data_IF_669752233076
#
_entry.id   IF_669752233076
#
_cell.length_a   1.000
_cell.length_b   1.000
_cell.length_c   1.000
_cell.angle_alpha   90.00
_cell.angle_beta   90.00
_cell.angle_gamma   90.00
#
_symmetry.space_group_name_H-M   'P 1'
#
loop_
_entity.id
_entity.type
_entity.pdbx_description
1 polymer ?
#
# COMPACT_ATOMS: atom_id res chain seq x y z
N UNK A 1 18.79 -30.23 5.01
CA UNK A 1 17.51 -30.62 5.58
C UNK A 1 16.85 -29.16 5.70
N UNK A 2 16.13 -28.84 5.06
CA UNK A 2 15.35 -27.39 4.80
C UNK A 2 14.80 -27.30 6.03
N UNK A 3 14.17 -26.01 6.57
CA UNK A 3 13.41 -25.97 7.13
C UNK A 3 12.51 -24.51 7.29
N UNK A 4 11.38 -24.25 6.60
CA UNK A 4 10.47 -23.07 6.35
C UNK A 4 10.75 -22.12 7.62
N UNK A 5 11.43 -20.77 7.32
CA UNK A 5 11.53 -20.01 8.29
C UNK A 5 10.23 -19.34 8.47
N UNK A 6 9.30 -19.47 8.33
CA UNK A 6 7.69 -18.60 8.61
C UNK A 6 7.01 -20.12 9.70
N UNK A 7 7.03 -20.97 9.10
CA UNK A 7 6.24 -22.29 9.80
C UNK A 7 6.91 -23.15 9.94
N UNK A 8 7.70 -23.14 10.01
CA UNK A 8 8.90 -24.18 10.94
C UNK A 8 8.45 -25.84 10.44
N UNK A 9 8.11 -25.88 9.37
CA UNK A 9 7.95 -27.26 8.56
C UNK A 9 9.08 -27.83 7.51
N UNK A 10 9.47 -28.72 8.46
CA UNK A 10 10.98 -29.96 7.70
C UNK A 10 10.26 -30.44 6.55
N UNK A 11 9.26 -30.93 6.08
CA UNK A 11 8.48 -31.75 4.71
C UNK A 11 9.45 -30.89 3.84
N UNK A 12 9.94 -31.77 2.93
CA UNK A 12 11.16 -31.28 1.97
C UNK A 12 10.25 -31.34 0.92
N UNK A 13 9.04 -31.86 0.77
CA UNK A 13 7.96 -32.21 -0.29
C UNK A 13 7.16 -30.89 -0.81
N UNK A 14 7.61 -30.14 0.41
CA UNK A 14 7.04 -28.76 0.40
C UNK A 14 7.74 -27.84 -0.02
N UNK A 15 8.97 -27.99 -0.81
CA UNK A 15 10.32 -26.67 -0.95
C UNK A 15 10.74 -26.49 -2.57
N UNK A 16 9.57 -26.37 -3.34
CA UNK A 16 9.85 -26.90 -4.72
C UNK A 16 10.18 -25.62 -5.47
N UNK A 17 9.47 -23.92 -5.11
CA UNK A 17 9.63 -22.94 -5.23
C UNK A 17 10.50 -22.43 -4.69
N UNK A 18 11.16 -21.16 -5.05
CA UNK A 18 11.78 -19.77 -4.59
C UNK A 18 11.06 -19.02 -4.21
N UNK A 19 11.19 -18.66 -3.32
CA UNK A 19 10.79 -17.00 -2.77
C UNK A 19 11.91 -16.06 -2.91
N UNK A 20 11.06 -14.95 -3.38
CA UNK A 20 12.08 -13.62 -3.83
C UNK A 20 11.91 -12.83 -2.50
N UNK A 21 13.48 -11.98 -2.41
CA UNK A 21 13.37 -10.81 -1.21
C UNK A 21 12.47 -9.89 -1.27
N UNK A 22 12.84 -9.91 -2.74
CA UNK A 22 11.45 -8.26 -3.03
C UNK A 22 10.71 -9.02 -3.78
N UNK A 23 9.30 -8.87 -3.93
CA UNK A 23 8.43 -9.48 -4.50
C UNK A 23 7.97 -9.44 -6.25
N UNK A 24 8.15 -10.71 -7.08
CA UNK A 24 8.06 -10.16 -8.62
C UNK A 24 7.23 -9.43 -9.00
N UNK A 25 5.93 -9.10 -8.47
CA UNK A 25 5.32 -7.85 -8.97
C UNK A 25 5.99 -6.62 -8.59
N UNK A 26 7.23 -6.23 -8.29
CA UNK A 26 7.98 -5.27 -7.93
C UNK A 26 9.01 -5.11 -8.77
N UNK A 27 9.20 -6.13 -10.07
CA UNK A 27 9.79 -6.13 -11.10
C UNK A 27 10.91 -7.47 -10.90
N UNK A 28 11.90 -7.44 -11.82
CA UNK A 28 12.57 -8.06 -12.04
C UNK A 28 14.50 -7.54 -11.69
N UNK A 29 15.23 -8.21 -10.89
CA UNK A 29 16.43 -7.42 -11.53
C UNK A 29 17.83 -8.74 -11.00
N UNK A 30 17.48 -9.06 -12.54
CA UNK A 30 18.71 -9.75 -13.42
C UNK A 30 18.41 -10.83 -12.81
N UNK A 31 20.01 -11.87 -13.04
CA UNK A 31 20.43 -13.10 -13.03
C UNK A 31 20.86 -13.22 -11.53
N UNK A 32 20.85 -12.18 -11.03
CA UNK A 32 20.92 -12.17 -9.49
C UNK A 32 19.91 -11.58 -8.63
N UNK A 33 18.78 -11.73 -8.62
CA UNK A 33 17.37 -11.61 -7.87
C UNK A 33 17.62 -12.54 -6.78
N UNK A 34 17.52 -11.65 -5.64
CA UNK A 34 17.70 -12.19 -4.14
C UNK A 34 16.59 -13.02 -3.50
N UNK A 35 17.21 -14.58 -3.77
CA UNK A 35 15.74 -15.94 -3.48
C UNK A 35 16.55 -16.50 -2.55
N UNK A 36 15.33 -16.83 -1.97
CA UNK A 36 15.37 -18.13 -0.91
C UNK A 36 15.02 -19.50 -1.12
N UNK A 37 15.47 -20.60 -0.88
CA UNK A 37 14.59 -21.87 -1.08
C UNK A 37 14.38 -22.43 0.58
N UNK A 38 14.58 -21.91 1.62
CA UNK A 38 13.89 -21.86 2.81
C UNK A 38 12.56 -21.61 3.07
N UNK A 39 11.56 -21.20 1.95
CA UNK A 39 10.66 -20.88 2.66
C UNK A 39 9.55 -22.14 1.65
N UNK A 40 8.58 -22.73 2.60
CA UNK A 40 7.66 -23.53 1.62
C UNK A 40 6.84 -22.85 0.97
N UNK A 41 6.06 -23.75 0.03
CA UNK A 41 5.36 -23.44 -1.07
C UNK A 41 4.24 -23.11 -0.88
N UNK A 42 3.50 -23.37 0.61
CA UNK A 42 2.40 -22.69 1.12
C UNK A 42 2.30 -21.47 1.47
N UNK A 43 3.38 -21.12 2.48
CA UNK A 43 3.90 -19.48 2.68
C UNK A 43 3.96 -18.99 1.08
N UNK A 44 5.23 -19.05 0.83
CA UNK A 44 5.04 -18.80 -0.37
C UNK A 44 3.98 -18.07 -1.32
N UNK A 45 3.04 -18.86 -1.55
CA UNK A 45 1.73 -19.21 -2.04
C UNK A 45 0.80 -18.18 -0.96
N UNK A 46 0.69 -18.01 -0.03
CA UNK A 46 0.26 -17.58 0.57
C UNK A 46 0.44 -16.36 1.15
N UNK A 47 1.64 -15.59 0.86
CA UNK A 47 2.31 -14.34 0.31
C UNK A 47 1.94 -13.81 -0.61
N UNK A 48 2.28 -14.69 -1.71
CA UNK A 48 2.14 -13.85 -3.13
C UNK A 48 0.59 -13.46 -3.30
N UNK A 49 -0.34 -14.18 -2.88
CA UNK A 49 -1.85 -14.17 -2.76
C UNK A 49 -2.38 -12.77 -2.12
N UNK A 50 -2.05 -12.59 -0.81
CA UNK A 50 -2.64 -12.20 0.56
C UNK A 50 -1.90 -11.04 0.58
N UNK A 51 -0.27 -11.11 0.57
CA UNK A 51 0.68 -9.71 0.99
C UNK A 51 1.10 -8.72 -0.17
N UNK A 52 1.72 -10.01 -0.98
CA UNK A 52 2.66 -9.07 -2.30
C UNK A 52 1.63 -8.43 -3.35
N UNK A 53 0.32 -8.90 -3.38
CA UNK A 53 -0.61 -8.02 -4.12
C UNK A 53 -1.20 -7.05 -3.75
N UNK A 54 -1.53 -7.24 -1.97
CA UNK A 54 -1.52 -5.62 -1.25
C UNK A 54 -0.94 -4.52 -1.56
N UNK A 55 0.46 -5.06 -1.32
CA UNK A 55 1.30 -3.83 -1.13
C UNK A 55 1.64 -3.52 -2.94
N UNK A 56 1.48 -4.34 -4.14
CA UNK A 56 1.88 -4.07 -5.22
C UNK A 56 0.14 -3.29 -5.76
N UNK A 57 -0.55 -3.11 -5.01
CA UNK A 57 -2.01 -2.59 -5.70
C UNK A 57 -2.64 -1.66 -4.72
N UNK A 58 -2.23 -1.56 -3.54
CA UNK A 58 -3.29 -0.95 -2.68
C UNK A 58 -2.50 0.25 -1.99
N UNK A 59 -1.18 0.47 -2.53
CA UNK A 59 -0.42 1.41 -1.99
C UNK A 59 0.16 2.51 -2.94
N UNK A 60 0.50 4.13 -2.44
CA UNK A 60 0.83 4.72 -3.18
C UNK A 60 2.40 4.22 -4.16
N UNK A 61 2.99 3.01 -3.48
CA UNK A 61 4.12 2.40 -4.38
C UNK A 61 3.44 2.01 -5.23
N UNK A 62 2.44 0.75 -4.84
CA UNK A 62 1.29 0.29 -6.36
C UNK A 62 1.57 0.96 -7.30
N UNK A 63 0.60 2.28 -7.00
CA UNK A 63 0.51 2.98 -7.95
C UNK A 63 1.84 3.84 -9.25
N UNK A 64 2.47 4.37 -8.17
CA UNK A 64 3.99 4.59 -8.70
C UNK A 64 4.69 3.11 -9.77
N UNK A 65 4.86 2.04 -9.05
CA UNK A 65 4.80 0.91 -9.92
C UNK A 65 4.16 0.79 -11.39
N UNK A 66 2.91 0.88 -11.31
CA UNK A 66 1.79 1.15 -12.31
C UNK A 66 2.42 2.06 -13.48
N UNK A 67 2.68 3.22 -13.08
CA UNK A 67 3.01 4.46 -13.88
C UNK A 67 4.23 4.42 -14.24
N UNK A 68 5.51 3.50 -13.60
CA UNK A 68 7.00 3.07 -14.58
C UNK A 68 6.27 1.77 -15.12
N UNK A 69 5.80 1.05 -15.26
CA UNK A 69 5.49 -0.11 -16.29
C UNK A 69 6.07 -1.27 -15.96
N UNK A 70 6.31 -1.21 -14.51
CA UNK A 70 6.45 -1.90 -14.01
C UNK A 70 5.56 -3.62 -13.45
N UNK A 71 5.62 -4.45 -14.30
CA UNK A 71 4.79 -5.53 -14.02
C UNK A 71 5.38 -6.74 -14.47
N UNK A 72 5.02 -7.57 -14.11
CA UNK A 72 5.61 -9.25 -13.91
C UNK A 72 4.28 -9.95 -15.31
N UNK A 73 3.11 -9.69 -14.96
CA UNK A 73 2.42 -10.45 -15.92
C UNK A 73 1.01 -9.80 -16.41
N UNK A 74 0.62 -8.99 -15.38
CA UNK A 74 -0.40 -8.22 -15.50
C UNK A 74 -0.89 -7.08 -15.16
N UNK A 75 -1.45 -6.20 -16.51
CA UNK A 75 -1.50 -5.02 -15.51
C UNK A 75 -2.87 -4.90 -14.81
N UNK A 76 -2.72 -4.52 -13.18
CA UNK A 76 -4.21 -4.52 -12.68
C UNK A 76 -3.83 -3.15 -11.92
N UNK A 77 -4.71 -2.09 -12.44
CA UNK A 77 -4.12 -0.88 -11.53
C UNK A 77 -4.94 -1.07 -10.13
N UNK A 78 -4.37 -0.21 -9.17
CA UNK A 78 -4.70 -0.43 -7.68
C UNK A 78 -5.83 0.09 -7.66
N UNK A 79 -6.66 -1.34 -6.62
CA UNK A 79 -8.12 -0.91 -6.53
C UNK A 79 -8.68 -0.38 -5.18
N UNK A 80 -7.92 -0.30 -4.23
CA UNK A 80 -8.05 0.64 -2.95
C UNK A 80 -7.59 1.49 -2.68
N UNK A 81 -6.65 2.36 -3.62
CA UNK A 81 -5.88 3.71 -3.49
C UNK A 81 -7.32 4.86 -3.73
N UNK A 82 -7.59 5.26 -2.83
CA UNK A 82 -8.87 6.66 -2.92
C UNK A 82 -8.05 7.87 -3.43
N UNK A 83 -8.40 8.69 -4.61
CA UNK A 83 -8.35 9.64 -5.35
C UNK A 83 -9.34 10.74 -4.42
N UNK A 84 -8.65 11.16 -3.89
CA UNK A 84 -9.81 12.89 -3.79
C UNK A 84 -9.30 13.54 -5.02
N UNK A 85 -10.48 14.27 -5.88
CA UNK A 85 -10.28 15.84 -6.22
C UNK A 85 -10.83 17.02 -5.47
N UNK A 86 -9.62 17.79 -5.09
CA UNK A 86 -10.17 18.77 -4.68
C UNK A 86 -10.56 20.39 -5.32
N UNK A 87 -11.97 20.73 -5.02
CA UNK A 87 -12.34 22.26 -5.47
C UNK A 87 -11.66 23.03 -5.23
N UNK A 88 -10.88 23.68 -5.98
CA UNK A 88 -10.01 24.59 -6.01
C UNK A 88 -10.82 26.08 -5.25
N UNK A 89 -12.25 26.41 -5.27
CA UNK A 89 -12.95 27.23 -5.00
C UNK A 89 -13.34 27.39 -3.49
N UNK A 90 -12.77 28.34 -2.41
CA UNK A 90 -12.82 28.25 -1.27
C UNK A 90 -14.73 28.01 -0.82
N UNK A 91 -15.69 27.95 -1.54
CA UNK A 91 -17.27 27.94 -1.05
C UNK A 91 -17.62 27.28 -2.58
N UNK A 92 -16.77 26.00 -2.70
CA UNK A 92 -17.41 25.00 -3.68
C UNK A 92 -18.87 24.50 -2.97
N UNK A 93 -20.15 24.44 -3.83
CA UNK A 93 -21.44 24.22 -3.35
C UNK A 93 -21.44 22.49 -2.71
N UNK A 94 -20.44 21.77 -2.97
CA UNK A 94 -20.14 20.36 -2.36
C UNK A 94 -19.17 20.07 -1.19
N UNK A 95 -18.86 21.22 -1.01
CA UNK A 95 -18.30 21.20 0.61
C UNK A 95 -17.18 20.54 0.48
N UNK A 96 -16.47 20.11 -0.25
CA UNK A 96 -15.00 19.26 -0.09
C UNK A 96 -13.95 18.58 -1.53
N UNK A 97 -13.87 17.71 -1.32
CA UNK A 97 -13.04 17.08 -2.55
C UNK A 97 -14.30 15.35 -2.44
N UNK A 98 -13.81 14.94 -3.84
CA UNK A 98 -14.76 13.92 -4.52
C UNK A 98 -13.55 13.34 -4.69
N UNK A 99 -13.90 11.65 -4.48
CA UNK A 99 -13.28 10.34 -5.01
C UNK A 99 -13.52 10.62 -6.74
N UNK A 100 -11.86 10.29 -6.83
CA UNK A 100 -11.51 10.56 -8.62
C UNK A 100 -11.02 9.00 -9.26
N UNK A 101 -11.51 8.82 -10.28
CA UNK A 101 -10.44 7.49 -11.21
C UNK A 101 -9.60 8.03 -11.39
N UNK A 102 -8.93 6.92 -12.48
CA UNK A 102 -7.90 7.21 -13.57
C UNK A 102 -8.38 6.18 -14.28
N UNK A 103 -8.11 6.11 -15.52
CA UNK A 103 -7.68 5.22 -16.45
C UNK A 103 -6.93 4.00 -16.41
N UNK A 104 -7.22 2.95 -16.09
CA UNK A 104 -6.02 1.65 -16.20
C UNK A 104 -5.46 1.67 -16.84
N UNK A 105 -5.32 1.85 -18.28
CA UNK A 105 -4.38 1.87 -19.58
C UNK A 105 -3.59 2.67 -19.21
N UNK A 106 -3.97 4.02 -19.33
CA UNK A 106 -3.19 5.23 -19.38
C UNK A 106 -2.48 5.94 -18.13
N UNK A 107 -3.15 5.81 -17.00
CA UNK A 107 -2.89 5.88 -15.49
C UNK A 107 -3.04 7.19 -15.65
N UNK A 108 -3.84 7.93 -16.33
CA UNK A 108 -4.14 9.40 -16.50
C UNK A 108 -5.15 9.80 -15.11
N UNK A 109 -6.06 11.00 -15.10
CA UNK A 109 -7.30 10.77 -14.34
C UNK A 109 -8.15 10.73 -14.94
N UNK A 110 -9.42 10.41 -14.94
CA UNK A 110 -10.97 10.15 -15.57
C UNK A 110 -11.80 10.97 -15.13
N UNK A 111 -11.41 11.97 -14.03
CA UNK A 111 -12.40 12.85 -13.46
C UNK A 111 -13.22 12.15 -12.14
N UNK A 112 -14.26 12.26 -11.71
CA UNK A 112 -14.91 11.90 -10.65
C UNK A 112 -15.87 10.91 -11.01
N UNK A 113 -15.65 9.85 -10.20
CA UNK A 113 -16.13 8.62 -10.20
C UNK A 113 -17.71 8.76 -9.59
N UNK A 114 -18.72 7.46 -10.03
CA UNK A 114 -19.63 7.22 -9.46
C UNK A 114 -19.56 6.91 -8.00
N UNK A 115 -19.96 7.69 -7.11
CA UNK A 115 -19.74 7.57 -5.69
C UNK A 115 -21.20 7.92 -4.81
N UNK A 116 -21.08 7.12 -3.34
CA UNK A 116 -22.44 7.78 -2.73
C UNK A 116 -21.47 8.03 -1.17
N UNK A 117 -22.15 9.50 -0.59
CA UNK A 117 -22.24 10.13 0.19
C UNK A 117 -22.84 10.01 1.41
N UNK A 118 -22.44 9.62 2.83
CA UNK A 118 -23.16 9.90 3.75
C UNK A 118 -22.44 10.75 4.64
N UNK A 119 -22.87 11.26 5.79
CA UNK A 119 -22.72 12.64 6.27
C UNK A 119 -22.57 11.33 8.31
N UNK A 120 -21.23 11.29 8.78
CA UNK A 120 -20.95 10.68 9.95
C UNK A 120 -20.88 11.74 10.87
N UNK A 121 -22.76 11.62 11.60
CA UNK A 121 -22.95 12.94 12.85
C UNK A 121 -22.16 12.77 13.66
N UNK A 122 -21.57 12.51 14.56
CA UNK A 122 -20.24 11.87 15.45
C UNK A 122 -19.09 12.28 15.04
N UNK A 123 -18.83 12.09 14.15
CA UNK A 123 -17.73 12.71 13.45
C UNK A 123 -17.26 14.32 12.97
N UNK A 124 -18.90 14.57 12.39
CA UNK A 124 -19.32 15.34 11.79
C UNK A 124 -18.37 15.97 10.38
N UNK A 125 -18.43 14.70 9.59
CA UNK A 125 -17.62 14.64 7.90
C UNK A 125 -18.29 14.00 7.29
N UNK A 126 -18.38 13.68 5.86
CA UNK A 126 -18.76 13.15 4.47
C UNK A 126 -17.71 11.91 4.62
N UNK A 127 -18.64 10.73 4.89
CA UNK A 127 -17.61 9.43 4.61
C UNK A 127 -18.22 9.18 3.12
N UNK A 128 -17.23 8.42 2.02
CA UNK A 128 -17.38 8.65 0.66
C UNK A 128 -17.05 7.29 -0.07
N UNK A 129 -18.34 6.62 -0.41
CA UNK A 129 -17.90 5.22 -0.75
C UNK A 129 -18.46 4.65 -2.06
N UNK A 130 -17.41 3.99 -2.88
CA UNK A 130 -17.27 3.69 -4.34
C UNK A 130 -18.42 2.55 -4.05
N UNK A 131 -19.21 2.86 -5.80
CA UNK A 131 -20.58 1.42 -5.71
C UNK A 131 -20.10 0.29 -4.99
N UNK A 132 -18.41 -0.08 -5.63
CA UNK A 132 -18.23 -1.67 -5.17
C UNK A 132 -17.79 -1.73 -3.25
N UNK A 133 -17.96 -0.37 -3.06
CA UNK A 133 -17.67 -0.47 -1.51
C UNK A 133 -19.73 -0.15 -0.72
N UNK A 134 -20.92 -0.10 -1.76
CA UNK A 134 -21.85 0.14 -0.80
C UNK A 134 -22.25 -1.04 -0.50
N UNK A 135 -21.68 -2.23 -0.74
CA UNK A 135 -22.26 -4.20 -0.17
C UNK A 135 -21.58 -4.19 1.62
N UNK A 136 -20.47 -3.25 1.57
CA UNK A 136 -19.93 -3.19 2.75
C UNK A 136 -20.67 -2.49 3.89
N UNK A 137 -21.16 -1.58 3.75
CA UNK A 137 -21.75 -0.10 4.25
C UNK A 137 -22.86 -0.92 5.18
N UNK A 138 -22.17 -0.95 6.81
CA UNK A 138 -23.26 -1.29 8.01
C UNK A 138 -24.12 0.31 8.24
N UNK A 139 -25.36 0.66 8.11
CA UNK A 139 -25.84 1.89 8.43
C UNK A 139 -26.69 1.69 9.37
N UNK A 140 -25.76 2.52 10.65
CA UNK A 140 -26.50 2.30 12.22
C UNK A 140 -27.08 4.23 12.58
N UNK A 141 -28.12 4.32 12.40
CA UNK A 141 -28.63 5.53 12.97
C UNK A 141 -27.82 6.49 14.08
N UNK A 142 -27.18 5.74 14.75
CA UNK A 142 -26.35 6.15 15.71
C UNK A 142 -25.22 7.46 15.26
N UNK A 143 -24.64 6.79 14.17
CA UNK A 143 -23.10 7.21 13.29
C UNK A 143 -23.76 8.28 12.26
N UNK A 144 -25.01 7.57 11.40
CA UNK A 144 -25.78 8.80 10.08
C UNK A 144 -26.59 9.10 10.60
N UNK A 145 -27.54 9.12 11.88
CA UNK A 145 -28.64 9.77 11.81
C UNK A 145 -29.85 8.64 11.40
N UNK A 146 -31.21 8.85 11.85
CA UNK A 146 -32.50 8.23 11.21
C UNK A 146 -33.10 9.13 9.92
N UNK A 147 -33.57 7.68 9.24
CA UNK A 147 -34.22 8.28 7.71
C UNK A 147 -34.91 9.57 8.65
N UNK A 148 -34.83 10.59 7.74
CA UNK A 148 -36.15 11.80 7.53
C UNK A 148 -35.95 13.08 7.45
N UNK A 149 -36.50 14.08 7.28
CA UNK A 149 -36.49 15.34 6.89
C UNK A 149 -35.42 16.03 7.75
N UNK A 150 -34.48 16.61 7.20
CA UNK A 150 -33.36 17.13 8.46
C UNK A 150 -32.28 16.21 9.06
N UNK A 151 -32.35 15.18 8.95
CA UNK A 151 -31.63 13.59 9.92
C UNK A 151 -30.70 13.42 9.29
N UNK A 152 -30.96 12.36 8.22
CA UNK A 152 -29.89 11.66 7.90
C UNK A 152 -28.96 12.57 6.32
N UNK A 153 -27.90 12.86 6.42
CA UNK A 153 -27.80 13.52 5.31
C UNK A 153 -26.84 12.66 3.88
N UNK A 154 -27.30 12.80 2.59
CA UNK A 154 -26.73 11.50 1.81
C UNK A 154 -26.51 12.19 0.45
N UNK A 155 -25.69 12.20 -0.37
CA UNK A 155 -25.55 12.54 -1.64
C UNK A 155 -24.74 11.46 -2.61
N UNK A 156 -25.59 11.42 -4.05
CA UNK A 156 -25.36 10.39 -4.70
C UNK A 156 -24.50 11.51 -6.12
N UNK A 157 -22.84 11.19 -6.38
CA UNK A 157 -22.51 11.55 -7.53
C UNK A 157 -22.14 10.83 -8.40
N UNK A 158 -22.29 11.70 -9.79
CA UNK A 158 -21.47 10.51 -10.65
C UNK A 158 -21.84 11.87 -11.68
N UNK A 159 -20.55 11.45 -12.94
CA UNK A 159 -20.77 12.74 -13.89
C UNK A 159 -21.51 12.35 -14.94
N UNK A 160 -22.51 11.46 -15.21
CA UNK A 160 -23.68 11.19 -16.04
C UNK A 160 -25.11 10.65 -15.32
N UNK A 161 -26.36 10.68 -16.28
CA UNK A 161 -27.43 10.03 -15.45
C UNK A 161 -27.25 8.33 -14.96
N UNK A 162 -26.51 7.58 -16.06
CA UNK A 162 -26.19 6.25 -16.10
C UNK A 162 -25.83 6.04 -14.66
N UNK A 163 -24.42 6.77 -14.76
CA UNK A 163 -23.28 6.30 -13.21
C UNK A 163 -24.70 6.66 -11.80
N UNK A 164 -25.49 7.97 -11.65
CA UNK A 164 -26.45 8.02 -10.92
C UNK A 164 -27.28 7.08 -10.71
N UNK A 165 -28.20 6.19 -11.86
CA UNK A 165 -28.65 5.25 -12.05
C UNK A 165 -28.09 3.28 -11.09
N UNK A 166 -26.83 4.28 -11.87
CA UNK A 166 -25.87 2.67 -11.19
C UNK A 166 -25.85 2.79 -9.58
N UNK A 167 -25.86 4.13 -9.13
CA UNK A 167 -25.30 4.05 -7.32
C UNK A 167 -26.59 3.94 -6.84
N UNK A 168 -27.62 4.60 -7.07
CA UNK A 168 -29.56 3.94 -7.34
C UNK A 168 -29.80 2.58 -6.72
N UNK A 169 -29.13 2.09 -8.09
CA UNK A 169 -29.18 0.42 -8.10
C UNK A 169 -28.63 -0.33 -6.87
N UNK A 170 -27.15 -0.11 -6.79
CA UNK A 170 -26.53 -0.57 -5.68
C UNK A 170 -27.05 -0.21 -4.46
N UNK A 171 -27.93 0.75 -3.86
CA UNK A 171 -28.68 1.23 -2.96
C UNK A 171 -29.67 0.67 -2.39
N UNK A 172 -30.52 0.64 -3.62
CA UNK A 172 -31.56 -0.15 -3.55
C UNK A 172 -31.58 -1.70 -3.04
N UNK A 173 -30.65 -2.59 -3.64
CA UNK A 173 -29.97 -3.57 -3.75
C UNK A 173 -29.82 -4.01 -2.46
N UNK A 174 -28.63 -3.37 -1.69
CA UNK A 174 -28.21 -3.69 -0.28
C UNK A 174 -29.62 -2.80 0.60
N UNK A 175 -30.33 -2.44 0.32
CA UNK A 175 -31.72 -1.98 1.08
C UNK A 175 -30.92 -0.93 2.18
N UNK A 176 -30.39 0.05 1.70
CA UNK A 176 -30.01 1.28 2.32
C UNK A 176 -30.74 2.64 2.11
N UNK A 177 -31.53 2.72 3.55
CA UNK A 177 -32.60 3.89 2.73
C UNK A 177 -32.15 5.42 2.72
N UNK A 178 -32.54 5.47 1.75
CA UNK A 178 -32.10 6.84 1.03
C UNK A 178 -33.82 8.08 0.66
N UNK A 179 -33.88 9.29 0.16
CA UNK A 179 -34.79 10.14 0.03
C UNK A 179 -33.90 10.79 -1.28
N UNK A 180 -35.17 10.42 -2.54
CA UNK A 180 -34.41 10.91 -4.03
C UNK A 180 -34.16 12.40 -3.91
N UNK A 181 -34.98 13.48 -3.14
CA UNK A 181 -35.05 14.31 -3.13
C UNK A 181 -33.88 15.06 -2.66
N UNK A 182 -33.14 14.37 -2.13
CA UNK A 182 -31.79 15.28 -1.20
C UNK A 182 -30.64 14.51 -2.37
N UNK A 183 -30.40 14.38 -3.49
CA UNK A 183 -29.35 13.73 -4.41
C UNK A 183 -29.13 14.77 -5.25
N UNK A 184 -27.99 15.23 -4.96
CA UNK A 184 -27.33 16.63 -6.05
C UNK A 184 -26.51 15.77 -7.73
N UNK A 185 -26.60 16.43 -8.16
CA UNK A 185 -26.13 16.16 -9.70
C UNK A 185 -24.91 16.95 -9.10
N UNK A 186 -23.78 16.23 -10.23
CA UNK A 186 -22.35 16.70 -9.81
C UNK A 186 -22.00 18.34 -10.35
N UNK A 187 -21.47 19.13 -10.15
CA UNK A 187 -21.25 20.40 -10.50
C UNK A 187 -20.72 20.07 -11.82
N UNK A 188 -20.80 20.91 -13.08
CA UNK A 188 -20.08 20.73 -14.04
C UNK A 188 -18.83 21.04 -13.91
N UNK A 189 -18.02 19.86 -13.65
CA UNK A 189 -16.39 20.36 -13.52
C UNK A 189 -15.81 20.67 -14.49
N UNK A 190 -16.61 20.05 -15.94
CA UNK A 190 -16.60 20.09 -17.15
C UNK A 190 -16.50 21.54 -17.89
N UNK A 191 -17.59 22.58 -17.07
CA UNK A 191 -17.74 23.68 -17.64
C UNK A 191 -17.25 25.07 -17.83
N UNK A 192 -16.26 24.72 -16.58
CA UNK A 192 -15.49 25.85 -16.40
C UNK A 192 -13.67 25.15 -16.36
N UNK A 193 -13.80 24.76 -17.85
CA UNK A 193 -12.58 24.98 -18.34
C UNK A 193 -12.15 26.11 -18.77
N UNK A 194 -11.09 26.82 -18.31
CA UNK A 194 -10.14 27.84 -18.93
C UNK A 194 -10.55 27.98 -20.16
N UNK A 195 -10.37 29.25 -20.50
CA UNK A 195 -11.56 29.06 -22.48
C UNK A 195 -9.80 28.87 -23.07
N UNK A 196 -8.46 28.20 -22.77
CA UNK A 196 -7.65 27.94 -22.99
C UNK A 196 -7.78 26.09 -22.99
N UNK A 197 -8.67 25.63 -22.34
CA UNK A 197 -8.61 24.06 -21.89
C UNK A 197 -8.43 23.61 -21.04
N UNK A 198 -7.33 24.15 -20.12
CA UNK A 198 -6.39 23.21 -19.15
C UNK A 198 -7.21 23.72 -17.54
N UNK A 199 -7.95 22.67 -17.61
CA UNK A 199 -8.50 22.85 -15.65
C UNK A 199 -6.71 22.37 -15.09
N UNK A 200 -6.74 23.23 -14.26
CA UNK A 200 -5.62 22.53 -13.18
C UNK A 200 -7.05 21.80 -12.14
N UNK A 201 -6.58 20.24 -12.19
CA UNK A 201 -6.91 19.53 -10.91
C UNK A 201 -5.73 19.45 -10.15
N UNK A 202 -6.80 19.57 -8.59
CA UNK A 202 -5.49 19.27 -7.27
C UNK A 202 -5.75 17.63 -7.45
N UNK A 203 -4.94 16.68 -7.17
CA UNK A 203 -5.43 15.15 -7.21
C UNK A 203 -4.40 15.62 -6.09
N UNK A 204 -5.28 14.74 -4.63
CA UNK A 204 -4.64 14.47 -3.38
C UNK A 204 -5.12 12.48 -3.71
N UNK A 205 -3.69 12.16 -3.56
CA UNK A 205 -3.97 10.58 -3.22
C UNK A 205 -3.81 10.16 -1.94
N UNK A 206 -4.94 9.59 -1.24
CA UNK A 206 -4.66 9.33 0.10
C UNK A 206 -4.70 7.53 0.17
N UNK A 207 -3.43 7.41 0.80
CA UNK A 207 -3.07 5.59 0.98
C UNK A 207 -3.07 5.40 2.38
N UNK A 208 -3.96 4.43 3.07
CA UNK A 208 -3.71 4.15 4.07
C UNK A 208 -2.82 2.78 4.18
N UNK A 209 -1.82 2.43 5.06
CA UNK A 209 -0.86 1.69 5.90
C UNK A 209 -1.45 0.50 6.46
N UNK A 210 -2.29 -0.09 6.21
CA UNK A 210 -2.92 -0.91 6.65
C UNK A 210 -2.11 -2.17 6.85
N UNK A 211 -2.73 -2.86 8.14
CA UNK A 211 -2.22 -4.43 8.77
C UNK A 211 -1.38 -4.79 7.57
N UNK A 212 -1.95 -5.37 6.65
CA UNK A 212 -1.75 -6.46 5.40
C UNK A 212 -0.33 -5.75 4.87
N UNK A 213 -0.42 -4.44 4.71
CA UNK A 213 0.69 -3.85 4.14
C UNK A 213 1.65 -4.00 4.95
N UNK A 214 1.67 -3.57 6.42
CA UNK A 214 2.96 -3.65 7.34
C UNK A 214 3.61 -5.12 7.14
N UNK A 215 2.42 -6.12 7.07
CA UNK A 215 3.10 -7.45 7.15
C UNK A 215 4.20 -7.94 5.79
N UNK A 216 3.21 -7.10 4.54
CA UNK A 216 4.36 -6.99 3.53
C UNK A 216 5.25 -6.74 3.49
N UNK A 217 5.39 -5.62 3.74
CA UNK A 217 6.78 -4.78 4.48
C UNK A 217 7.62 -5.42 4.88
N UNK A 218 7.29 -6.12 6.10
CA UNK A 218 7.92 -7.14 7.18
C UNK A 218 8.52 -8.09 6.61
N UNK A 219 7.58 -8.79 5.46
CA UNK A 219 7.90 -10.22 4.71
C UNK A 219 9.04 -9.46 4.24
N UNK A 220 9.31 -8.58 3.50
CA UNK A 220 10.79 -8.01 2.52
C UNK A 220 11.67 -7.93 3.45
N UNK A 221 11.77 -7.35 4.57
CA UNK A 221 12.62 -6.96 5.20
C UNK A 221 13.15 -8.53 6.08
N UNK A 222 12.35 -9.15 6.36
CA UNK A 222 12.33 -10.73 7.16
C UNK A 222 13.20 -11.52 5.90
N UNK A 223 12.99 -11.58 4.83
CA UNK A 223 13.03 -12.56 3.73
C UNK A 223 14.87 -11.57 3.25
N UNK A 224 14.71 -10.28 3.52
CA UNK A 224 16.26 -9.90 3.00
C UNK A 224 17.21 -10.27 4.55
N UNK A 225 17.07 -10.10 6.19
CA UNK A 225 17.87 -10.44 6.94
C UNK A 225 17.82 -11.51 6.53
N UNK A 226 16.93 -12.69 6.18
CA UNK A 226 17.61 -13.90 6.20
C UNK A 226 18.36 -14.15 5.14
N UNK A 227 18.02 -13.42 4.12
CA UNK A 227 19.47 -13.63 2.48
C UNK A 227 20.64 -12.96 2.64
N UNK A 228 21.13 -12.31 3.89
CA UNK A 228 22.21 -11.66 4.12
C UNK A 228 22.51 -12.60 5.57
N UNK A 229 21.96 -13.48 6.62
CA UNK A 229 22.07 -13.60 7.79
C UNK A 229 22.51 -15.14 7.74
N UNK A 230 21.46 -15.35 6.86
CA UNK A 230 21.17 -17.31 6.42
C UNK A 230 20.07 -17.08 7.55
N UNK A 231 19.48 -18.71 7.19
CA UNK A 231 18.41 -19.40 7.89
C UNK A 231 18.33 -20.00 9.24
N UNK A 232 19.50 -20.13 9.46
CA UNK A 232 19.83 -20.80 11.09
C UNK A 232 19.35 -19.60 11.67
N UNK A 233 20.62 -18.01 11.18
CA UNK A 233 20.12 -17.19 12.14
C UNK A 233 18.65 -16.81 12.68
N UNK A 234 18.16 -16.75 10.92
CA UNK A 234 16.69 -16.19 11.44
C UNK A 234 15.81 -17.00 11.90
N UNK A 235 16.11 -18.59 12.22
CA UNK A 235 15.23 -19.49 12.35
C UNK A 235 15.16 -19.42 14.49
N UNK A 236 16.04 -18.14 14.62
CA UNK A 236 16.45 -18.22 16.35
C UNK A 236 14.89 -17.44 17.14
N UNK A 237 14.73 -17.65 18.27
CA UNK A 237 13.38 -17.33 18.92
C UNK A 237 13.61 -15.72 18.77
N UNK A 238 14.38 -14.90 18.56
CA UNK A 238 14.42 -13.74 18.75
C UNK A 238 14.08 -13.46 17.69
N UNK A 239 13.64 -13.81 16.60
CA UNK A 239 13.04 -13.26 15.27
C UNK A 239 11.26 -13.84 14.95
N UNK A 240 11.36 -14.52 16.43
CA UNK A 240 9.73 -15.34 16.19
C UNK A 240 8.68 -13.95 15.84
N UNK A 241 8.68 -13.30 16.55
CA UNK A 241 7.68 -11.99 16.73
C UNK A 241 7.40 -11.65 15.28
N UNK A 242 8.96 -11.32 14.59
CA UNK A 242 8.41 -10.89 13.09
C UNK A 242 7.90 -12.23 12.34
N UNK A 243 8.20 -12.99 12.63
CA UNK A 243 7.77 -14.42 11.53
C UNK A 243 6.38 -14.28 11.84
N UNK A 244 5.85 -14.42 13.24
CA UNK A 244 4.16 -14.65 13.43
C UNK A 244 3.35 -13.69 13.14
N UNK A 245 4.02 -12.27 13.41
CA UNK A 245 3.33 -11.17 12.50
C UNK A 245 2.92 -11.27 10.83
N UNK A 246 4.21 -11.68 10.49
CA UNK A 246 4.27 -11.94 8.95
C UNK A 246 3.13 -13.13 8.38
N UNK A 247 3.70 -14.45 8.87
CA UNK A 247 2.68 -15.44 8.69
C UNK A 247 1.41 -15.68 9.11
N UNK A 248 1.12 -15.22 10.25
CA UNK A 248 -0.31 -15.58 11.31
C UNK A 248 -1.13 -14.76 11.23
N UNK A 249 -0.70 -13.72 11.10
CA UNK A 249 -1.25 -12.24 11.86
C UNK A 249 -1.46 -11.67 13.21
N UNK A 250 -0.28 -12.42 13.81
CA UNK A 250 -0.45 -12.75 15.33
C UNK A 250 0.49 -11.50 15.57
N UNK A 251 0.95 -11.07 16.89
CA UNK A 251 1.54 -10.17 17.78
C UNK A 251 1.39 -8.66 16.81
N UNK A 252 2.24 -7.75 17.42
CA UNK A 252 2.53 -6.48 16.70
C UNK A 252 3.96 -6.15 16.98
N UNK A 253 4.07 -5.93 15.53
CA UNK A 253 5.56 -5.25 15.44
C UNK A 253 5.51 -3.50 15.64
N UNK A 254 6.41 -3.00 16.25
CA UNK A 254 6.53 -1.72 16.76
C UNK A 254 7.46 -1.32 15.29
N UNK A 255 7.04 -0.17 14.72
CA UNK A 255 7.48 0.51 13.31
C UNK A 255 7.07 1.85 13.06
N UNK A 256 7.71 2.66 12.17
CA UNK A 256 7.71 4.12 12.03
C UNK A 256 7.73 3.92 10.48
N UNK A 257 7.19 4.89 9.86
CA UNK A 257 6.71 5.49 8.52
C UNK A 257 7.20 6.78 8.80
N UNK A 258 8.07 7.58 7.85
CA UNK A 258 8.36 8.84 7.10
C UNK A 258 8.46 9.28 6.12
N UNK A 259 8.85 10.05 5.48
CA UNK A 259 9.36 10.76 4.50
C UNK A 259 11.08 11.44 4.56
N UNK A 260 11.37 11.34 5.49
CA UNK A 260 12.57 11.46 5.59
C UNK A 260 13.80 10.50 4.88
N UNK A 261 14.40 10.98 3.94
CA UNK A 261 15.58 10.06 3.13
C UNK A 261 16.26 8.70 3.76
N UNK A 262 16.06 7.52 3.12
CA UNK A 262 17.02 6.71 3.71
C UNK A 262 17.72 6.57 4.24
N UNK A 263 18.79 7.51 3.96
CA UNK A 263 20.78 7.88 4.04
C UNK A 263 20.16 8.83 4.89
N UNK A 264 20.87 9.30 6.07
CA UNK A 264 21.74 10.11 7.18
C UNK A 264 22.76 11.07 6.12
N UNK A 265 22.07 12.11 5.62
CA UNK A 265 23.03 13.48 4.85
C UNK A 265 24.29 13.07 4.43
N UNK A 266 25.41 12.37 4.64
CA UNK A 266 26.69 12.70 4.53
C UNK A 266 26.96 10.98 3.03
N UNK A 267 26.12 10.27 3.23
CA UNK A 267 26.88 9.52 1.96
C UNK A 267 25.94 9.54 0.55
N UNK A 268 25.03 10.13 0.72
CA UNK A 268 23.80 10.80 -0.34
C UNK A 268 24.81 10.86 -1.59
N UNK A 269 26.18 11.39 -1.46
CA UNK A 269 26.76 12.11 -2.46
C UNK A 269 26.88 10.79 -3.52
N UNK A 270 27.02 9.79 -3.22
CA UNK A 270 27.39 8.02 -3.95
C UNK A 270 26.40 7.67 -4.69
N UNK A 271 25.16 8.01 -3.80
CA UNK A 271 23.72 7.22 -4.27
C UNK A 271 22.84 8.29 -4.77
N UNK A 272 22.96 8.28 -6.17
CA UNK A 272 22.02 9.39 -6.90
C UNK A 272 20.12 8.32 -6.55
N UNK A 273 19.50 8.93 -6.20
CA UNK A 273 18.47 8.98 -6.30
C UNK A 273 17.77 8.62 -7.30
N UNK A 274 18.25 7.28 -7.77
CA UNK A 274 16.83 7.24 -9.35
C UNK A 274 16.09 6.38 -8.72
N UNK A 275 15.10 7.42 -9.20
CA UNK A 275 13.37 7.00 -9.18
C UNK A 275 12.67 5.83 -9.01
N UNK A 276 13.73 4.60 -9.50
CA UNK A 276 12.66 3.32 -9.83
C UNK A 276 13.57 2.29 -8.97
N UNK A 277 14.51 2.76 -7.62
CA UNK A 277 15.14 1.79 -6.78
C UNK A 277 14.10 1.76 -5.36
N UNK A 278 14.80 0.77 -5.18
CA UNK A 278 14.01 0.09 -4.17
C UNK A 278 15.65 -0.43 -2.93
N UNK A 279 15.59 0.69 -1.92
CA UNK A 279 16.44 0.83 -0.43
C UNK A 279 16.00 -0.15 0.65
N UNK A 280 16.76 -1.38 0.75
CA UNK A 280 16.83 -1.99 1.77
C UNK A 280 17.58 -2.00 2.69
N UNK A 281 17.66 -2.06 4.21
CA UNK A 281 18.47 -2.08 5.33
C UNK A 281 18.50 -2.78 6.49
N UNK A 282 19.42 -3.42 7.19
CA UNK A 282 19.36 -4.34 8.22
C UNK A 282 20.74 -3.69 9.25
N UNK A 283 20.23 -3.33 10.32
CA UNK A 283 21.69 -2.95 10.75
C UNK A 283 21.05 -2.94 13.13
N UNK A 284 22.01 -2.53 13.83
CA UNK A 284 21.93 -2.95 14.87
C UNK A 284 21.27 -1.33 15.64
N UNK A 285 20.29 -1.20 16.33
CA UNK A 285 19.73 -0.28 16.83
C UNK A 285 19.47 -0.24 18.57
N UNK A 286 19.92 -0.12 19.20
CA UNK A 286 19.91 0.22 20.95
C UNK A 286 19.48 -1.28 21.26
N UNK A 287 20.07 -2.35 20.69
CA UNK A 287 20.56 -3.63 21.32
C UNK A 287 18.93 -4.39 20.54
N UNK A 288 18.83 -3.89 19.96
CA UNK A 288 17.69 -4.31 18.48
C UNK A 288 17.81 -4.83 17.17
N UNK A 289 17.26 -5.25 16.32
CA UNK A 289 17.79 -5.30 14.90
C UNK A 289 16.65 -4.66 14.47
N UNK A 290 16.96 -3.83 13.26
CA UNK A 290 15.71 -3.18 12.62
C UNK A 290 15.95 -3.31 10.94
N UNK A 291 14.74 -3.58 10.65
CA UNK A 291 14.79 -3.15 9.48
C UNK A 291 14.23 -2.00 8.15
N UNK A 292 14.80 -1.68 7.40
CA UNK A 292 14.30 -0.35 6.56
C UNK A 292 14.39 -0.32 5.52
N UNK A 293 13.00 -0.20 4.80
CA UNK A 293 12.97 -0.18 3.25
C UNK A 293 12.06 1.00 2.77
N UNK A 294 12.60 1.31 1.80
CA UNK A 294 12.44 2.51 1.23
C UNK A 294 12.08 2.10 -0.29
N UNK A 295 10.51 2.52 -1.09
CA UNK A 295 10.33 2.20 -2.39
C UNK A 295 9.91 2.96 -3.35
N UNK A 296 10.49 3.29 -4.45
CA UNK A 296 10.41 4.53 -5.04
C UNK A 296 10.84 5.80 -4.44
N UNK A 297 11.91 6.15 -3.43
CA UNK A 297 12.36 7.24 -2.31
C UNK A 297 10.81 8.11 -2.12
N UNK A 298 9.65 7.10 -2.00
CA UNK A 298 8.17 7.87 -1.70
C UNK A 298 8.32 7.96 -0.30
N UNK A 299 8.79 6.86 0.64
CA UNK A 299 8.36 6.51 2.01
C UNK A 299 9.04 5.62 2.81
N UNK A 300 10.02 6.04 3.84
CA UNK A 300 10.73 5.26 4.45
C UNK A 300 9.98 4.28 5.49
N UNK A 301 9.65 3.03 5.37
CA UNK A 301 9.27 2.28 6.65
C UNK A 301 10.63 1.83 7.56
N UNK A 302 10.23 1.68 8.94
CA UNK A 302 11.05 1.03 9.73
C UNK A 302 10.71 0.27 11.00
N UNK A 303 10.82 -1.18 10.95
CA UNK A 303 10.09 -2.08 11.84
C UNK A 303 11.67 -2.76 12.56
N UNK A 304 11.07 -3.09 13.96
CA UNK A 304 12.20 -4.20 14.89
C UNK A 304 11.65 -5.48 14.39
N UNK A 305 12.39 -6.12 13.79
CA UNK A 305 12.57 -7.30 13.56
C UNK A 305 12.94 -8.48 14.40
N UNK A 306 13.95 -8.09 15.46
CA UNK A 306 14.34 -8.77 16.79
C UNK A 306 14.60 -7.92 17.68
N UNK A 307 13.93 -7.83 18.94
CA UNK A 307 14.29 -7.69 19.84
C UNK A 307 14.88 -8.48 21.25
N UNK A 308 16.15 -7.51 21.40
CA UNK A 308 16.64 -7.77 22.95
C UNK A 308 18.04 -8.88 21.76
N UNK A 309 18.26 -8.06 20.71
CA UNK A 309 19.03 -9.23 19.77
C UNK A 309 20.13 -8.14 19.19
N UNK A 310 21.11 -8.63 18.82
CA UNK A 310 21.91 -7.86 17.88
C UNK A 310 22.66 -8.74 17.01
N UNK A 311 23.00 -8.58 15.40
CA UNK A 311 23.46 -9.30 14.59
C UNK A 311 25.09 -8.60 14.88
N UNK A 312 25.94 -9.58 13.77
CA UNK A 312 27.57 -9.31 13.93
C UNK A 312 27.59 -7.83 13.27
N UNK A 313 28.70 -7.05 13.76
CA UNK A 313 28.67 -5.93 12.52
C UNK A 313 28.71 -5.26 11.51
N UNK A 314 29.56 -6.57 10.96
CA UNK A 314 29.83 -6.66 9.37
C UNK A 314 28.86 -7.41 8.63
N UNK A 315 27.59 -7.90 9.48
CA UNK A 315 26.27 -8.45 8.69
C UNK A 315 25.14 -7.14 8.17
N UNK A 316 25.83 -5.83 9.03
CA UNK A 316 24.95 -4.97 8.96
C UNK A 316 24.74 -4.25 7.61
N UNK A 317 24.05 -4.06 6.74
CA UNK A 317 24.20 -3.91 4.98
C UNK A 317 22.80 -3.45 4.76
N UNK A 318 23.02 -2.71 3.79
CA UNK A 318 22.27 -2.14 2.72
C UNK A 318 22.35 -2.39 0.90
N UNK A 319 21.30 -2.55 0.47
CA UNK A 319 20.99 -2.98 -0.67
C UNK A 319 20.16 -2.24 -1.62
N UNK A 320 20.47 -1.36 -2.69
CA UNK A 320 19.63 -1.25 -3.69
C UNK A 320 19.35 -2.41 -5.16
N UNK A 321 17.72 -2.39 -5.15
CA UNK A 321 17.38 -2.98 -5.88
C UNK A 321 16.36 -2.24 -6.96
N UNK A 322 17.22 -2.12 -8.39
CA UNK A 322 16.36 -1.36 -9.51
C UNK A 322 16.22 -2.48 -10.57
N UNK A 323 14.69 -2.42 -10.99
CA UNK A 323 14.51 -3.24 -11.66
C UNK A 323 14.72 -3.09 -13.09
N UNK A 324 15.39 -4.40 -13.98
CA UNK A 324 16.13 -4.45 -14.97
C UNK A 324 17.53 -4.24 -14.66
N UNK A 325 17.90 -4.29 -13.58
CA UNK A 325 19.58 -3.96 -13.03
C UNK A 325 19.91 -4.79 -12.10
N UNK A 326 21.25 -5.79 -12.28
CA UNK A 326 21.98 -6.25 -11.20
C UNK A 326 21.44 -5.27 -9.87
N UNK A 327 21.26 -6.13 -8.73
CA UNK A 327 21.10 -5.41 -7.53
C UNK A 327 22.54 -5.05 -6.91
N UNK A 328 22.40 -3.44 -6.88
CA UNK A 328 23.74 -3.14 -5.56
C UNK A 328 24.05 -3.06 -4.54
N UNK A 329 24.94 -3.63 -4.01
CA UNK A 329 24.89 -3.82 -2.63
C UNK A 329 25.85 -2.68 -2.64
N UNK A 330 24.96 -2.22 -0.86
CA UNK A 330 25.30 -0.88 -0.97
C UNK A 330 26.62 -0.71 0.42
N UNK A 331 27.42 0.39 -0.13
CA UNK A 331 28.80 0.30 1.15
C UNK A 331 28.80 0.07 2.09
N UNK A 332 29.21 -0.79 3.03
CA UNK A 332 29.21 -0.82 4.22
C UNK A 332 28.76 0.73 5.18
N UNK A 333 28.46 1.15 5.59
CA UNK A 333 28.47 2.12 6.51
C UNK A 333 29.58 1.68 7.70
N UNK A 334 30.50 1.91 7.90
CA UNK A 334 31.05 2.36 9.51
C UNK A 334 29.98 3.33 9.92
N UNK A 335 29.46 2.73 11.06
CA UNK A 335 28.18 4.01 12.16
C UNK A 335 30.05 4.25 12.83
N UNK A 336 30.75 5.53 13.16
CA UNK A 336 31.57 5.73 13.75
C UNK A 336 30.62 6.17 15.06
#
# INVERSE_FOLDING_TARGET
MKICIYCKTVDQEKFKGVEHVMPQSFGTFGSETPTLNCVCDECNNYFGRELDQALARDTLEGITRYKKGIFSKEQRFPKNVKFELEETEENGEYGGTMLGGYDPLTGKPIGVIPQFWIKNIKKNKWEKYRINQIRELEISDEIYGSVGPGKREMRIIGSSKNEYDDVLSELKKYKIPYREKEMLSPPPFIEKADPTGKAELRINIIGNINRKIKRALVKILFNFSTYILGEQETLKSAWDKARNFVRNDEDTLSGRFSQEPFWDGQETKHFRFESNSYNIRIENKNGNVIGIIQLYNLFTYEFFLAENYSIPPEKETAYRLTPGKKPCKGIKMKIS
#
